data_IF_496221311711
#
_entry.id   IF_496221311711
#
_cell.length_a   1.000
_cell.length_b   1.000
_cell.length_c   1.000
_cell.angle_alpha   90.00
_cell.angle_beta   90.00
_cell.angle_gamma   90.00
#
_symmetry.space_group_name_H-M   'P 1'
#
loop_
_entity.id
_entity.type
_entity.pdbx_description
1 polymer ?
#
# COMPACT_ATOMS: atom_id res chain seq x y z
N UNK A 1 26.74 3.87 -18.76
CA UNK A 1 25.67 4.26 -19.08
C UNK A 1 25.35 5.25 -18.55
N UNK A 2 24.26 6.09 -18.48
CA UNK A 2 23.50 6.97 -17.91
C UNK A 2 22.61 6.13 -17.12
N UNK A 3 22.11 6.18 -16.07
CA UNK A 3 20.91 5.67 -15.33
C UNK A 3 19.87 5.87 -15.84
N UNK A 4 18.98 4.52 -15.80
CA UNK A 4 17.71 4.36 -16.31
C UNK A 4 16.84 5.46 -15.89
N UNK A 5 16.33 5.97 -14.65
CA UNK A 5 16.00 6.58 -14.24
C UNK A 5 16.07 8.12 -14.85
N UNK A 6 17.36 8.24 -15.06
CA UNK A 6 17.80 9.68 -15.71
C UNK A 6 17.28 9.77 -17.03
N UNK A 7 17.65 8.89 -17.89
CA UNK A 7 17.06 8.61 -19.01
C UNK A 7 15.87 8.55 -19.44
N UNK A 8 14.83 8.02 -18.88
CA UNK A 8 13.72 7.68 -18.88
C UNK A 8 12.76 7.32 -17.49
N UNK A 9 12.95 8.89 -16.87
CA UNK A 9 11.74 8.62 -15.12
C UNK A 9 10.84 8.62 -15.20
N UNK A 10 9.61 8.01 -16.62
CA UNK A 10 8.32 7.82 -15.90
C UNK A 10 8.31 6.39 -15.87
N UNK A 11 9.18 5.51 -16.16
CA UNK A 11 9.17 4.26 -15.94
C UNK A 11 9.29 3.99 -14.15
N UNK A 12 10.16 5.09 -13.20
CA UNK A 12 9.82 5.01 -11.92
C UNK A 12 8.47 5.69 -11.50
N UNK A 13 8.54 6.81 -12.03
CA UNK A 13 7.10 7.80 -11.49
C UNK A 13 6.00 6.98 -11.43
N UNK A 14 6.01 6.09 -12.89
CA UNK A 14 4.27 5.01 -13.12
C UNK A 14 4.57 4.17 -11.41
N UNK A 15 5.71 3.29 -11.55
CA UNK A 15 5.48 2.59 -10.07
C UNK A 15 5.41 3.12 -8.97
N UNK A 16 6.02 4.23 -8.80
CA UNK A 16 5.66 5.08 -7.67
C UNK A 16 4.07 5.46 -7.09
N UNK A 17 3.33 5.52 -8.51
CA UNK A 17 1.96 6.26 -8.71
C UNK A 17 1.38 4.97 -8.06
N UNK A 18 1.66 3.94 -8.39
CA UNK A 18 1.00 2.89 -7.87
C UNK A 18 1.60 1.76 -6.83
N UNK A 19 2.00 2.41 -5.80
CA UNK A 19 2.89 1.61 -4.80
C UNK A 19 1.50 0.40 -4.44
N UNK A 20 0.93 -0.10 -4.84
CA UNK A 20 0.36 -0.90 -4.07
C UNK A 20 -0.43 -2.12 -5.60
N UNK A 21 0.41 -2.09 -6.27
CA UNK A 21 0.45 -2.44 -7.62
C UNK A 21 1.50 -3.01 -7.57
N UNK A 22 1.66 -4.64 -7.29
CA UNK A 22 2.86 -5.44 -6.73
C UNK A 22 3.54 -5.85 -8.61
N UNK A 23 2.39 -6.28 -9.38
CA UNK A 23 2.58 -6.21 -10.70
C UNK A 23 3.46 -5.39 -11.77
N UNK A 24 2.69 -4.27 -10.87
CA UNK A 24 3.50 -2.95 -11.81
C UNK A 24 5.31 -2.64 -11.41
N UNK A 25 5.97 -2.59 -10.22
CA UNK A 25 6.85 -3.03 -9.35
C UNK A 25 7.67 -3.64 -9.95
N UNK A 26 6.98 -5.17 -10.23
CA UNK A 26 8.13 -6.33 -10.61
C UNK A 26 8.06 -6.13 -12.25
N UNK A 27 7.31 -5.69 -12.84
CA UNK A 27 7.75 -5.53 -14.32
C UNK A 27 8.65 -4.10 -14.33
N UNK A 28 8.68 -3.45 -13.46
CA UNK A 28 10.08 -1.99 -13.73
C UNK A 28 11.54 -2.85 -12.84
N UNK A 29 11.34 -3.64 -12.09
CA UNK A 29 12.31 -4.34 -11.79
C UNK A 29 12.74 -4.93 -13.01
N UNK A 30 12.02 -5.82 -13.76
CA UNK A 30 12.40 -6.62 -14.82
C UNK A 30 13.15 -5.48 -15.78
N UNK A 31 12.75 -4.47 -16.31
CA UNK A 31 13.45 -3.28 -17.41
C UNK A 31 14.02 -3.00 -16.84
N UNK A 32 14.76 -2.80 -15.51
CA UNK A 32 15.45 -2.19 -14.83
C UNK A 32 17.04 -3.39 -15.34
N UNK A 33 16.89 -4.49 -14.77
CA UNK A 33 17.35 -5.92 -14.32
C UNK A 33 17.99 -5.73 -15.95
N UNK A 34 16.87 -5.86 -16.93
CA UNK A 34 17.45 -5.99 -18.93
C UNK A 34 18.46 -4.71 -18.96
N UNK A 35 18.25 -3.86 -19.10
CA UNK A 35 18.86 -2.35 -19.08
C UNK A 35 19.91 -2.58 -18.19
N UNK A 36 20.39 -3.01 -17.39
CA UNK A 36 21.80 -3.44 -16.46
C UNK A 36 22.47 -4.26 -16.68
N UNK A 37 21.58 -5.55 -17.44
CA UNK A 37 22.55 -6.93 -18.17
C UNK A 37 22.62 -6.60 -19.57
N UNK A 38 22.71 -7.70 -20.16
CA UNK A 38 22.90 -8.01 -21.69
C UNK A 38 21.37 -7.61 -22.86
N UNK A 39 20.59 -6.91 -22.00
CA UNK A 39 19.53 -6.40 -22.85
C UNK A 39 18.83 -7.43 -23.70
N UNK A 40 19.08 -8.13 -23.40
CA UNK A 40 18.14 -9.46 -24.97
C UNK A 40 16.61 -9.27 -24.34
N UNK A 41 16.16 -8.98 -23.16
CA UNK A 41 14.65 -9.31 -23.19
C UNK A 41 14.29 -7.30 -23.27
N UNK A 42 14.93 -6.27 -23.21
CA UNK A 42 14.78 -4.90 -22.63
C UNK A 42 13.57 -4.76 -23.46
N UNK A 43 12.96 -4.75 -24.60
CA UNK A 43 11.63 -4.29 -25.46
C UNK A 43 10.70 -5.31 -25.43
N UNK A 44 10.65 -6.63 -24.88
CA UNK A 44 9.73 -7.37 -24.47
C UNK A 44 9.45 -6.80 -22.73
N UNK A 45 10.23 -6.65 -22.22
CA UNK A 45 10.09 -5.80 -20.68
C UNK A 45 9.46 -4.86 -20.84
N UNK A 46 9.64 -3.75 -21.55
CA UNK A 46 9.45 -2.59 -22.13
C UNK A 46 8.30 -2.13 -21.99
N UNK A 47 7.62 -3.74 -23.26
CA UNK A 47 5.96 -3.44 -23.91
C UNK A 47 5.38 -4.01 -21.99
N UNK A 48 5.78 -5.08 -21.77
CA UNK A 48 4.71 -5.91 -20.54
C UNK A 48 4.71 -4.84 -19.72
N UNK A 49 5.77 -3.47 -19.74
CA UNK A 49 5.50 -2.40 -18.73
C UNK A 49 4.42 -1.36 -18.98
N UNK A 50 4.57 -1.47 -20.44
CA UNK A 50 3.24 -0.29 -20.48
C UNK A 50 1.74 -1.15 -20.55
N UNK A 51 1.64 -1.93 -21.04
CA UNK A 51 0.76 -2.86 -20.80
C UNK A 51 -0.14 -3.17 -19.46
N UNK A 52 1.25 -3.41 -18.47
CA UNK A 52 0.69 -3.75 -17.33
C UNK A 52 0.33 -2.32 -16.84
N UNK A 53 1.02 -0.58 -16.75
CA UNK A 53 0.49 0.45 -16.19
C UNK A 53 -0.92 0.64 -17.05
N UNK A 54 -1.37 0.41 -18.27
CA UNK A 54 -2.72 0.30 -19.04
C UNK A 54 -3.33 -0.26 -18.31
N UNK A 55 -3.37 -1.37 -17.97
CA UNK A 55 -4.03 -2.60 -16.57
C UNK A 55 -4.56 -1.94 -16.20
N UNK A 56 -3.49 -1.42 -15.29
CA UNK A 56 -3.50 -0.65 -14.14
C UNK A 56 -4.65 0.45 -13.64
N UNK A 57 -4.26 1.21 -15.25
CA UNK A 57 -5.32 2.40 -15.27
C UNK A 57 -7.03 2.14 -15.65
N UNK A 58 -7.22 0.72 -16.36
CA UNK A 58 -8.03 0.69 -16.74
C UNK A 58 -9.24 0.59 -15.18
N UNK A 59 -8.00 -0.94 -14.33
CA UNK A 59 -8.69 -1.24 -13.06
C UNK A 59 -9.20 -0.10 -11.95
N UNK A 60 -8.53 0.92 -12.34
CA UNK A 60 -8.63 2.26 -11.61
C UNK A 60 -10.28 2.81 -12.01
N UNK A 61 -10.64 2.67 -12.89
CA UNK A 61 -12.00 3.06 -13.50
C UNK A 61 -12.41 2.07 -13.91
N UNK A 62 -12.58 0.90 -12.85
CA UNK A 62 -13.92 -0.22 -13.22
C UNK A 62 -13.89 -0.69 -14.58
N UNK A 63 -13.16 -0.61 -15.97
CA UNK A 63 -12.99 -0.57 -16.70
C UNK A 63 -12.55 -2.28 -16.94
N UNK A 64 -12.78 -3.50 -17.62
CA UNK A 64 -12.87 -4.40 -18.30
C UNK A 64 -12.05 -4.80 -19.14
N UNK A 65 -10.94 -5.65 -19.24
CA UNK A 65 -10.31 -6.09 -20.03
C UNK A 65 -10.97 -5.63 -21.60
N UNK A 66 -10.29 -5.31 -22.84
CA UNK A 66 -11.05 -4.70 -24.12
C UNK A 66 -10.75 -6.12 -25.02
N UNK A 67 -10.04 -6.77 -25.05
CA UNK A 67 -10.88 -8.05 -25.68
C UNK A 67 -9.94 -9.41 -24.93
N UNK A 68 -9.80 -10.85 -25.60
CA UNK A 68 -9.72 -11.89 -24.71
C UNK A 68 -7.84 -11.77 -24.59
N UNK A 69 -6.88 -11.02 -25.44
CA UNK A 69 -5.69 -10.83 -26.34
C UNK A 69 -5.66 -9.58 -26.83
N UNK A 70 -5.62 -8.81 -25.94
CA UNK A 70 -5.62 -6.91 -26.69
C UNK A 70 -4.07 -6.58 -26.86
N UNK A 71 -4.12 -6.17 -27.91
CA UNK A 71 -2.76 -5.71 -28.35
C UNK A 71 -2.27 -4.59 -27.33
N UNK A 72 -0.90 -4.26 -27.57
CA UNK A 72 -0.27 -2.91 -26.51
C UNK A 72 -1.29 -1.98 -26.79
N UNK A 73 -1.31 -1.41 -28.62
CA UNK A 73 -2.56 -0.20 -28.77
C UNK A 73 -3.77 -0.44 -28.31
N UNK A 74 -4.64 -1.53 -28.25
CA UNK A 74 -5.17 -2.23 -27.79
C UNK A 74 -5.97 -1.07 -26.38
N UNK A 75 -5.30 -1.82 -25.39
CA UNK A 75 -4.92 -1.04 -24.09
C UNK A 75 -4.80 -0.05 -23.82
N UNK A 76 -3.57 0.52 -24.67
CA UNK A 76 -3.26 2.02 -24.71
C UNK A 76 -4.80 2.83 -25.15
N UNK A 77 -4.90 2.90 -26.07
CA UNK A 77 -6.42 3.41 -26.37
C UNK A 77 -7.49 3.39 -25.17
N UNK A 78 -7.90 2.04 -24.55
CA UNK A 78 -8.53 1.71 -23.62
C UNK A 78 -8.61 2.70 -22.39
N UNK A 79 -7.50 2.42 -22.37
CA UNK A 79 -6.65 3.18 -20.74
C UNK A 79 -7.12 4.77 -21.19
N UNK A 80 -6.63 5.32 -22.40
CA UNK A 80 -6.84 6.27 -22.57
C UNK A 80 -8.06 7.43 -22.59
N UNK A 81 -9.40 6.42 -22.93
CA UNK A 81 -10.20 6.86 -22.72
C UNK A 81 -11.28 7.60 -21.59
N UNK A 82 -11.14 6.50 -20.71
CA UNK A 82 -11.50 7.27 -19.20
C UNK A 82 -11.09 8.40 -18.83
N UNK A 83 -9.60 8.40 -19.37
CA UNK A 83 -8.68 9.64 -19.00
C UNK A 83 -9.02 11.09 -19.63
N UNK A 84 -10.16 11.28 -20.61
CA UNK A 84 -10.82 12.18 -21.31
C UNK A 84 -9.66 12.12 -22.85
N UNK A 85 -9.12 11.47 -22.86
CA UNK A 85 -8.07 11.05 -24.30
C UNK A 85 -8.63 10.51 -25.36
N UNK A 86 -9.39 10.83 -25.95
CA UNK A 86 -10.04 9.58 -27.13
C UNK A 86 -10.02 10.63 -28.54
N UNK A 87 -9.45 9.47 -29.52
CA UNK A 87 -9.21 9.82 -30.87
C UNK A 87 -10.62 10.41 -31.35
N UNK A 88 -11.06 11.48 -31.90
CA UNK A 88 -12.10 11.98 -32.87
C UNK A 88 -12.14 11.93 -34.29
N UNK A 89 -11.17 10.17 -34.90
CA UNK A 89 -10.75 10.61 -36.22
C UNK A 89 -10.10 11.46 -37.16
N UNK A 90 -9.53 12.76 -36.12
CA UNK A 90 -8.68 13.45 -37.03
C UNK A 90 -9.51 14.87 -36.90
N UNK A 91 -10.27 15.27 -36.28
CA UNK A 91 -10.50 16.66 -35.72
C UNK A 91 -10.02 17.55 -35.18
N UNK A 92 -9.20 16.97 -34.51
CA UNK A 92 -8.35 17.78 -33.58
C UNK A 92 -6.58 17.51 -33.98
N UNK A 93 -5.99 18.63 -33.33
CA UNK A 93 -4.48 18.19 -33.34
C UNK A 93 -4.03 17.06 -32.08
N UNK A 94 -4.96 16.82 -31.03
CA UNK A 94 -5.00 16.21 -30.31
C UNK A 94 -4.69 14.52 -30.94
N UNK A 95 -5.94 14.56 -31.75
CA UNK A 95 -6.01 13.27 -32.70
C UNK A 95 -4.94 12.61 -33.18
N UNK A 96 -4.01 13.49 -33.81
CA UNK A 96 -2.42 13.51 -34.25
C UNK A 96 -1.89 13.08 -33.73
N UNK A 97 -1.47 13.66 -32.77
CA UNK A 97 -0.58 13.42 -31.57
C UNK A 97 -0.86 11.95 -30.70
N UNK A 98 -1.99 11.46 -30.78
CA UNK A 98 -2.82 10.14 -30.20
C UNK A 98 -2.31 8.70 -31.25
N UNK A 99 -2.49 9.46 -33.05
CA UNK A 99 -2.63 8.52 -33.45
C UNK A 99 -1.08 8.21 -33.50
N UNK A 100 -0.10 9.13 -33.03
CA UNK A 100 1.52 8.81 -33.27
C UNK A 100 1.76 7.74 -32.16
N UNK A 101 1.49 8.13 -30.63
CA UNK A 101 1.49 7.65 -29.32
C UNK A 101 0.86 5.67 -30.25
N UNK A 102 0.22 5.59 -30.70
CA UNK A 102 -0.71 4.22 -31.51
C UNK A 102 0.23 3.41 -31.92
N UNK A 103 0.85 4.46 -33.01
CA UNK A 103 1.88 3.78 -34.00
C UNK A 103 3.35 3.27 -33.35
N UNK A 104 3.41 4.09 -32.16
CA UNK A 104 4.88 4.14 -31.40
C UNK A 104 4.42 2.66 -30.57
N UNK A 105 2.97 2.59 -30.18
CA UNK A 105 2.61 1.17 -29.42
C UNK A 105 2.82 0.05 -30.31
N UNK A 106 2.55 0.49 -31.53
CA UNK A 106 2.34 -0.73 -32.77
C UNK A 106 3.97 -1.11 -32.86
N UNK A 107 4.55 -0.47 -33.65
CA UNK A 107 6.47 -0.65 -33.41
C UNK A 107 7.09 -1.46 -32.17
N UNK A 108 6.63 -1.32 -31.23
CA UNK A 108 7.06 -1.60 -29.87
C UNK A 108 6.50 -3.19 -30.39
N UNK A 109 5.48 -3.53 -30.45
CA UNK A 109 4.86 -4.34 -30.48
C UNK A 109 5.16 -5.34 -31.93
N UNK A 110 5.51 -4.98 -32.80
CA UNK A 110 6.31 -5.31 -34.10
C UNK A 110 7.71 -5.55 -33.95
N UNK A 111 8.33 -5.33 -33.26
CA UNK A 111 9.58 -5.18 -32.92
C UNK A 111 10.15 -6.25 -32.00
N UNK A 112 9.28 -6.06 -30.46
CA UNK A 112 8.91 -7.46 -29.91
C UNK A 112 9.18 -8.67 -30.32
N UNK A 113 8.05 -8.61 -31.61
CA UNK A 113 7.60 -10.07 -32.15
C UNK A 113 8.06 -10.32 -33.52
N UNK A 114 9.09 -9.26 -33.61
CA UNK A 114 10.02 -9.85 -35.53
C UNK A 114 11.65 -10.17 -34.35
N UNK A 115 11.87 -9.34 -33.26
CA UNK A 115 13.41 -8.93 -32.81
C UNK A 115 13.90 -9.88 -31.76
N UNK A 116 12.24 -10.34 -30.34
CA UNK A 116 12.66 -10.56 -29.36
C UNK A 116 13.33 -11.99 -28.87
N UNK A 117 14.64 -12.24 -28.65
CA UNK A 117 15.15 -13.44 -28.43
C UNK A 117 14.01 -14.24 -27.62
N UNK A 118 13.54 -14.15 -26.49
CA UNK A 118 12.42 -14.35 -26.08
C UNK A 118 11.00 -15.21 -26.26
N UNK A 119 10.76 -14.27 -27.10
CA UNK A 119 10.00 -14.77 -28.48
C UNK A 119 10.20 -16.09 -29.26
N UNK A 120 11.13 -15.71 -29.84
CA UNK A 120 11.99 -16.57 -30.88
C UNK A 120 13.02 -17.23 -30.85
N UNK A 121 13.67 -17.23 -29.71
CA UNK A 121 15.05 -17.89 -29.66
C UNK A 121 16.23 -17.52 -30.28
N UNK A 122 17.32 -18.02 -30.11
CA UNK A 122 18.27 -17.19 -30.28
C UNK A 122 18.32 -16.88 -31.74
N UNK A 123 17.54 -17.30 -32.85
CA UNK A 123 18.16 -17.05 -34.00
C UNK A 123 16.71 -15.84 -34.86
N UNK A 124 16.39 -15.29 -33.79
CA UNK A 124 15.38 -14.19 -33.64
C UNK A 124 15.79 -12.84 -33.29
N UNK A 125 17.11 -13.28 -32.51
CA UNK A 125 17.69 -11.85 -31.97
C UNK A 125 18.54 -11.07 -32.93
N UNK A 126 18.71 -10.03 -32.87
CA UNK A 126 19.88 -9.19 -33.90
C UNK A 126 20.65 -8.47 -32.78
N UNK A 127 21.44 -10.10 -33.05
CA UNK A 127 23.18 -8.98 -32.52
C UNK A 127 23.32 -7.42 -32.45
N UNK A 128 22.81 -7.18 -33.39
CA UNK A 128 22.62 -5.74 -34.60
C UNK A 128 21.97 -4.97 -33.91
N UNK A 129 20.93 -5.01 -32.72
CA UNK A 129 20.49 -3.86 -32.03
C UNK A 129 20.87 -3.37 -31.33
N UNK A 130 21.07 -1.87 -32.15
CA UNK A 130 22.72 -1.08 -31.66
C UNK A 130 22.18 -0.47 -30.23
N UNK A 131 22.81 0.07 -29.59
CA UNK A 131 22.43 0.83 -28.29
C UNK A 131 21.54 1.72 -28.27
N UNK A 132 21.44 2.45 -29.46
CA UNK A 132 20.95 3.80 -30.01
C UNK A 132 19.33 3.36 -30.33
N UNK A 133 19.23 1.97 -31.28
CA UNK A 133 17.50 1.40 -31.63
C UNK A 133 16.77 1.27 -29.74
N UNK A 134 18.10 0.36 -29.10
CA UNK A 134 16.83 0.05 -27.66
C UNK A 134 16.90 1.92 -26.77
N UNK A 135 18.21 2.59 -26.86
CA UNK A 135 17.66 4.03 -26.54
C UNK A 135 16.68 4.67 -27.00
N UNK A 136 16.19 4.30 -28.11
CA UNK A 136 14.91 4.89 -29.03
C UNK A 136 13.80 4.38 -28.47
N UNK A 137 13.90 2.69 -28.25
CA UNK A 137 12.61 2.57 -27.56
C UNK A 137 12.22 2.74 -26.15
N UNK A 138 13.33 2.85 -25.39
CA UNK A 138 12.90 3.46 -24.04
C UNK A 138 12.24 4.12 -23.84
N UNK A 139 12.82 5.53 -25.17
CA UNK A 139 12.31 7.17 -24.83
C UNK A 139 10.77 6.77 -25.68
N UNK A 140 10.81 5.66 -26.53
CA UNK A 140 9.40 5.88 -27.14
C UNK A 140 8.31 5.63 -25.70
N UNK A 141 8.79 4.07 -24.56
CA UNK A 141 7.77 3.87 -23.91
C UNK A 141 7.88 5.06 -22.55
N UNK A 142 8.75 6.12 -22.42
CA UNK A 142 9.23 6.83 -21.50
C UNK A 142 7.71 7.97 -22.10
N UNK A 143 7.43 7.88 -23.31
CA UNK A 143 6.38 9.19 -23.76
C UNK A 143 5.01 8.72 -23.64
N UNK A 144 4.99 7.42 -24.25
CA UNK A 144 3.75 6.68 -23.75
C UNK A 144 3.30 7.05 -22.06
N UNK A 145 4.38 6.85 -21.36
CA UNK A 145 4.48 6.22 -20.13
C UNK A 145 3.82 7.81 -19.17
N UNK A 146 4.46 8.88 -20.27
CA UNK A 146 4.65 10.71 -19.45
C UNK A 146 2.96 10.96 -19.93
N UNK A 147 2.94 10.33 -21.28
CA UNK A 147 1.20 10.88 -21.72
C UNK A 147 -0.24 10.23 -20.62
N UNK A 148 0.51 9.15 -20.77
CA UNK A 148 -0.49 8.11 -19.82
C UNK A 148 -0.81 9.02 -18.18
N UNK A 149 0.60 9.01 -17.60
CA UNK A 149 0.43 9.92 -16.03
C UNK A 149 0.12 11.25 -16.53
N UNK A 150 0.90 12.07 -16.97
CA UNK A 150 -0.02 13.35 -17.09
C UNK A 150 -1.32 13.56 -17.74
N UNK A 151 -2.33 12.97 -18.20
CA UNK A 151 -3.66 12.39 -18.33
C UNK A 151 -4.52 12.02 -17.36
N UNK A 152 -3.75 11.32 -16.50
CA UNK A 152 -4.36 10.69 -15.03
C UNK A 152 -4.19 11.82 -14.18
N UNK A 153 -3.39 12.14 -14.03
CA UNK A 153 -3.03 13.46 -12.97
C UNK A 153 -4.26 14.54 -13.15
N UNK A 154 -4.55 14.65 -14.28
CA UNK A 154 -5.32 15.55 -14.75
C UNK A 154 -6.70 15.29 -14.74
N UNK A 155 -6.78 14.17 -14.26
CA UNK A 155 -8.36 13.10 -14.52
C UNK A 155 -8.94 13.36 -13.10
N UNK A 156 -10.31 13.29 -12.71
CA UNK A 156 -10.90 12.82 -11.51
C UNK A 156 -10.51 11.99 -11.27
N UNK A 157 -10.40 10.75 -10.07
CA UNK A 157 -10.65 9.60 -9.87
C UNK A 157 -11.84 8.63 -9.39
N UNK A 158 -12.29 8.21 -10.11
CA UNK A 158 -13.28 7.08 -9.79
C UNK A 158 -13.24 6.23 -8.11
N UNK A 159 -13.71 7.60 -7.63
CA UNK A 159 -13.78 7.12 -5.94
C UNK A 159 -14.58 5.99 -5.75
N UNK A 160 -14.96 4.74 -6.58
CA UNK A 160 -15.41 3.44 -6.32
C UNK A 160 -13.99 2.42 -6.55
N UNK A 161 -13.18 3.06 -7.35
CA UNK A 161 -12.48 2.04 -7.61
C UNK A 161 -10.40 2.71 -7.80
N UNK A 162 -10.49 4.05 -7.23
CA UNK A 162 -9.57 4.60 -7.42
C UNK A 162 -8.73 3.76 -6.14
N UNK A 163 -7.32 3.49 -6.39
CA UNK A 163 -6.22 3.12 -5.77
C UNK A 163 -5.38 4.35 -4.73
N UNK A 164 -6.37 5.51 -4.74
CA UNK A 164 -5.69 6.25 -4.03
C UNK A 164 -6.16 6.39 -2.68
N UNK A 165 -4.96 6.73 -1.75
CA UNK A 165 -4.90 6.77 -0.60
C UNK A 165 -6.47 7.86 0.00
N UNK A 166 -6.75 7.43 1.32
CA UNK A 166 -7.97 8.22 1.88
C UNK A 166 -7.81 9.46 2.38
N UNK A 167 -6.32 9.83 2.16
CA UNK A 167 -6.04 11.04 2.58
C UNK A 167 -6.06 12.05 1.42
N UNK A 168 -5.83 11.57 0.17
CA UNK A 168 -6.35 12.64 -0.96
C UNK A 168 -7.03 13.20 -0.76
N UNK A 169 -8.66 13.42 -0.75
CA UNK A 169 -10.02 13.07 -0.67
C UNK A 169 -10.82 14.36 0.71
N UNK A 170 -9.36 14.35 1.63
CA UNK A 170 -9.87 15.31 2.89
C UNK A 170 -10.84 16.30 2.48
N UNK A 171 -10.90 16.66 1.69
CA UNK A 171 -12.12 17.90 0.89
C UNK A 171 -13.60 17.50 0.95
N UNK A 172 -13.65 15.83 -0.22
CA UNK A 172 -14.45 15.13 -0.01
C UNK A 172 -15.10 14.63 1.30
N UNK A 173 -14.52 13.96 2.36
CA UNK A 173 -15.05 13.49 3.42
C UNK A 173 -15.03 14.81 4.27
N UNK A 174 -14.25 15.85 4.23
CA UNK A 174 -15.13 16.99 5.57
C UNK A 174 -16.43 17.48 4.93
N UNK A 175 -16.77 17.34 3.79
CA UNK A 175 -18.18 17.75 2.94
C UNK A 175 -18.79 16.51 3.27
N UNK A 176 -19.16 15.35 3.41
CA UNK A 176 -19.61 14.41 4.04
C UNK A 176 -19.81 14.42 5.19
N UNK A 177 -18.80 14.90 5.88
CA UNK A 177 -18.88 14.16 7.59
C UNK A 177 -19.61 15.64 7.96
N UNK A 178 -19.45 17.10 7.31
CA UNK A 178 -20.24 18.02 7.72
C UNK A 178 -21.89 18.19 7.43
N UNK A 179 -21.71 16.72 6.17
CA UNK A 179 -23.61 16.89 5.44
C UNK A 179 -24.48 15.59 5.96
N UNK A 180 -23.54 14.84 6.59
CA UNK A 180 -24.95 13.58 7.18
C UNK A 180 -24.92 13.46 8.50
N UNK A 181 -26.13 12.84 8.99
CA UNK A 181 -26.43 12.87 9.99
C UNK A 181 -26.35 11.06 9.95
N UNK A 182 -26.06 11.00 11.42
CA UNK A 182 -25.84 9.78 11.96
C UNK A 182 -26.79 9.50 13.09
N UNK A 183 -27.12 7.86 12.64
CA UNK A 183 -28.20 7.49 13.95
C UNK A 183 -27.69 5.98 14.28
N UNK A 184 -27.42 5.88 15.32
CA UNK A 184 -27.13 4.16 16.05
C UNK A 184 -28.00 3.99 16.92
N UNK A 185 -28.14 2.51 16.33
CA UNK A 185 -28.97 1.75 17.34
C UNK A 185 -28.41 0.29 17.56
N UNK A 186 -28.50 -0.54 18.53
CA UNK A 186 -28.25 -2.31 19.06
C UNK A 186 -29.82 -2.58 18.46
N UNK A 187 -29.43 -3.93 17.61
CA UNK A 187 -31.09 -4.74 17.36
C UNK A 187 -30.33 -6.21 17.50
N UNK A 188 -31.32 -6.82 18.38
CA UNK A 188 -30.59 -8.24 18.68
C UNK A 188 -31.57 -9.09 17.77
N UNK A 189 -30.49 -9.83 17.26
CA UNK A 189 -31.39 -10.65 16.05
C UNK A 189 -30.64 -11.88 16.58
N UNK A 190 -32.21 -13.05 17.34
CA UNK A 190 -31.91 -13.99 17.50
C UNK A 190 -31.16 -14.77 18.09
N UNK A 191 -29.82 -14.13 18.59
CA UNK A 191 -29.01 -14.40 19.61
C UNK A 191 -27.62 -13.88 19.45
N UNK A 192 -27.55 -12.58 18.41
CA UNK A 192 -26.41 -11.88 18.10
C UNK A 192 -26.75 -10.53 18.31
N UNK A 193 -26.12 -9.21 18.80
CA UNK A 193 -26.15 -8.09 18.88
C UNK A 193 -25.25 -7.78 17.16
N UNK A 194 -26.43 -6.76 16.43
CA UNK A 194 -26.27 -6.04 15.45
C UNK A 194 -25.69 -4.45 16.00
N UNK A 195 -24.85 -3.58 15.70
CA UNK A 195 -25.04 -2.33 15.21
C UNK A 195 -25.71 -2.22 13.91
N UNK A 196 -26.61 -1.43 13.99
CA UNK A 196 -26.82 -0.91 13.08
C UNK A 196 -27.08 0.88 13.00
N UNK A 197 -26.36 1.42 11.78
CA UNK A 197 -25.73 2.75 11.51
C UNK A 197 -26.88 2.85 10.28
N UNK A 198 -27.39 4.05 10.56
CA UNK A 198 -28.58 4.98 9.43
C UNK A 198 -27.65 6.07 9.66
N UNK A 199 -27.47 6.13 8.19
CA UNK A 199 -26.45 7.41 7.33
C UNK A 199 -27.71 8.54 6.54
N UNK A 200 -27.83 9.53 6.65
CA UNK A 200 -29.03 10.29 5.83
C UNK A 200 -27.79 11.32 5.86
N UNK A 201 -28.71 12.03 4.52
CA UNK A 201 -27.96 13.50 4.18
C UNK A 201 -29.75 14.35 4.00
N UNK A 202 -29.37 16.02 3.71
CA UNK A 202 -30.51 16.40 3.46
C UNK A 202 -30.93 15.94 1.98
N UNK A 203 -30.61 15.64 1.32
CA UNK A 203 -31.10 15.37 -0.27
C UNK A 203 -31.17 13.73 -0.66
N UNK A 204 -30.60 12.60 0.98
CA UNK A 204 -30.86 11.64 0.92
C UNK A 204 -31.80 10.97 2.06
N UNK A 205 -33.03 11.13 1.99
CA UNK A 205 -33.67 11.25 3.55
C UNK A 205 -34.14 10.03 4.02
N UNK A 206 -33.84 8.85 3.04
CA UNK A 206 -34.42 7.88 3.76
C UNK A 206 -33.24 7.07 4.25
N UNK A 207 -31.89 7.51 3.70
CA UNK A 207 -30.67 7.43 4.25
C UNK A 207 -30.09 5.86 3.56
N UNK A 208 -29.18 5.47 4.20
CA UNK A 208 -28.46 3.96 3.96
C UNK A 208 -28.31 3.53 5.43
N UNK A 209 -28.68 2.13 5.58
CA UNK A 209 -28.51 1.56 7.14
C UNK A 209 -27.22 0.74 6.73
N UNK A 210 -26.38 0.65 7.21
CA UNK A 210 -25.47 -0.27 7.31
C UNK A 210 -25.80 -0.94 8.95
N UNK A 211 -26.20 -2.30 8.96
CA UNK A 211 -26.26 -3.50 10.07
C UNK A 211 -25.02 -4.55 9.46
N UNK A 212 -23.98 -4.20 10.86
CA UNK A 212 -22.75 -4.42 11.56
C UNK A 212 -22.50 -5.02 12.49
N UNK A 213 -21.95 -6.65 12.37
CA UNK A 213 -21.81 -7.17 13.35
C UNK A 213 -20.30 -6.63 14.51
N UNK A 214 -20.45 -6.68 15.72
CA UNK A 214 -19.44 -5.53 16.50
C UNK A 214 -18.00 -6.95 15.82
N UNK A 215 -17.95 -8.02 15.74
CA UNK A 215 -16.63 -8.47 15.11
C UNK A 215 -15.66 -8.28 13.84
N UNK A 216 -16.99 -7.68 12.71
CA UNK A 216 -16.78 -7.00 11.72
C UNK A 216 -16.25 -5.76 11.84
N UNK A 217 -17.04 -5.15 12.25
CA UNK A 217 -16.13 -3.37 12.74
C UNK A 217 -15.27 -3.49 13.35
N UNK A 218 -15.02 -4.31 14.66
CA UNK A 218 -13.48 -4.08 14.93
C UNK A 218 -12.67 -4.76 14.24
N UNK A 219 -12.58 -6.13 13.34
CA UNK A 219 -11.64 -6.43 11.96
C UNK A 219 -11.90 -5.41 11.28
N UNK A 220 -12.44 -4.88 10.69
CA UNK A 220 -12.39 -3.41 9.77
C UNK A 220 -11.16 -2.30 10.23
N UNK A 221 -11.83 -2.01 11.46
CA UNK A 221 -11.46 -0.32 11.96
C UNK A 221 -10.09 -0.33 12.84
N UNK A 222 -10.11 -1.48 13.81
CA UNK A 222 -9.53 -1.65 14.81
C UNK A 222 -8.88 -3.04 15.05
N UNK A 223 -7.76 -3.56 14.39
CA UNK A 223 -7.12 -5.01 14.48
C UNK A 223 -7.09 -5.55 15.72
N UNK A 224 -6.55 -4.56 16.45
CA UNK A 224 -5.84 -4.78 17.66
C UNK A 224 -6.95 -5.22 18.84
N UNK A 225 -7.78 -3.92 18.58
CA UNK A 225 -9.12 -4.52 19.59
C UNK A 225 -10.06 -5.90 19.22
N UNK A 226 -9.73 -5.82 18.12
CA UNK A 226 -10.16 -7.12 18.22
C UNK A 226 -9.93 -8.14 18.20
N UNK A 227 -8.38 -8.24 18.34
CA UNK A 227 -7.69 -9.41 19.40
C UNK A 227 -8.22 -9.51 20.62
N UNK A 228 -7.64 -8.39 21.15
CA UNK A 228 -8.43 -8.45 22.71
C UNK A 228 -9.85 -8.75 22.89
N UNK A 229 -10.88 -8.38 22.12
CA UNK A 229 -12.28 -8.88 22.49
C UNK A 229 -12.36 -10.38 22.43
N UNK A 230 -11.65 -11.32 21.12
CA UNK A 230 -11.49 -12.44 20.94
C UNK A 230 -10.82 -13.35 21.90
N UNK A 231 -9.54 -12.95 22.36
CA UNK A 231 -8.87 -13.38 24.08
C UNK A 231 -9.97 -13.14 25.15
N UNK A 232 -10.49 -11.88 25.40
CA UNK A 232 -11.65 -12.07 26.50
C UNK A 232 -13.28 -12.84 26.41
N UNK A 233 -13.49 -12.82 25.11
CA UNK A 233 -14.52 -14.23 24.81
C UNK A 233 -14.48 -15.63 24.76
N UNK A 234 -13.21 -15.77 25.06
CA UNK A 234 -12.71 -17.27 25.19
C UNK A 234 -12.53 -17.51 26.31
N UNK A 235 -12.79 -17.02 27.75
CA UNK A 235 -12.86 -17.12 29.21
C UNK A 235 -13.73 -17.07 29.86
N UNK A 236 -14.82 -17.64 28.76
CA UNK A 236 -16.69 -17.66 29.72
C UNK A 236 -17.31 -18.27 29.15
N UNK A 237 -16.18 -19.91 28.45
CA UNK A 237 -16.72 -20.96 27.87
C UNK A 237 -15.54 -22.08 28.57
N UNK A 238 -15.54 -22.48 30.06
CA UNK A 238 -15.67 -23.47 30.63
C UNK A 238 -16.76 -23.61 31.32
N UNK A 239 -17.52 -25.26 30.96
CA UNK A 239 -18.18 -25.89 31.90
C UNK A 239 -17.29 -26.80 32.31
N UNK A 240 -17.50 -27.16 33.80
CA UNK A 240 -16.72 -27.56 34.70
C UNK A 240 -16.27 -28.81 34.76
N UNK A 241 -14.86 -28.95 35.02
CA UNK A 241 -14.14 -30.30 35.45
C UNK A 241 -14.89 -31.68 35.41
N UNK A 242 -14.70 -32.52 34.54
CA UNK A 242 -15.49 -33.76 34.71
C UNK A 242 -13.63 -34.47 34.70
N UNK A 243 -13.42 -35.38 35.30
CA UNK A 243 -12.35 -36.35 35.21
C UNK A 243 -12.23 -37.50 34.01
N UNK A 244 -10.98 -38.23 33.51
CA UNK A 244 -11.12 -38.81 32.35
C UNK A 244 -11.45 -39.96 32.87
N UNK A 245 -12.20 -41.20 32.23
CA UNK A 245 -12.90 -42.22 32.40
C UNK A 245 -11.99 -42.53 30.80
N UNK A 246 -11.08 -43.65 30.79
CA UNK A 246 -10.63 -44.36 29.86
C UNK A 246 -11.30 -45.67 29.18
N UNK A 247 -11.94 -45.34 28.06
CA UNK A 247 -12.23 -46.43 27.31
C UNK A 247 -11.93 -46.59 25.08
N UNK A 248 -12.34 -47.40 24.90
CA UNK A 248 -10.84 -47.99 23.40
C UNK A 248 -11.42 -47.08 22.80
N UNK A 249 -10.86 -47.91 21.75
CA UNK A 249 -10.79 -47.19 20.08
C UNK A 249 -12.00 -47.52 19.66
N UNK A 250 -12.52 -46.58 18.38
CA UNK A 250 -13.22 -46.29 17.51
C UNK A 250 -12.92 -45.57 16.30
N UNK A 251 -12.11 -45.77 15.50
CA UNK A 251 -11.95 -45.17 14.07
C UNK A 251 -12.98 -44.41 13.38
N UNK A 252 -12.62 -42.79 13.85
CA UNK A 252 -13.21 -41.84 12.56
C UNK A 252 -12.35 -40.98 12.13
N UNK A 253 -12.18 -40.61 10.77
CA UNK A 253 -11.44 -39.80 10.35
C UNK A 253 -11.56 -38.65 10.86
N UNK A 254 -10.70 -38.10 11.86
CA UNK A 254 -10.40 -36.71 12.36
C UNK A 254 -9.63 -35.64 11.17
N UNK A 255 -10.42 -34.94 10.46
CA UNK A 255 -9.68 -33.41 9.89
C UNK A 255 -8.70 -32.72 11.05
N UNK A 256 -7.33 -32.90 11.16
CA UNK A 256 -6.31 -31.74 11.81
C UNK A 256 -7.13 -30.55 12.34
N UNK A 257 -7.75 -30.82 13.23
CA UNK A 257 -7.48 -29.34 14.21
C UNK A 257 -6.33 -28.60 13.85
N UNK A 258 -5.88 -27.24 13.00
CA UNK A 258 -5.31 -26.41 13.02
C UNK A 258 -4.97 -25.52 14.43
N UNK A 259 -4.27 -25.40 15.19
CA UNK A 259 -4.16 -24.72 16.15
C UNK A 259 -3.90 -23.50 15.96
N UNK A 260 -4.91 -22.34 16.43
CA UNK A 260 -4.39 -20.91 16.16
C UNK A 260 -3.11 -20.63 16.03
N UNK A 261 -2.61 -20.31 15.44
CA UNK A 261 -1.01 -20.05 15.46
C UNK A 261 -0.98 -18.86 16.74
N UNK A 262 -0.12 -18.91 16.97
CA UNK A 262 0.56 -17.73 18.36
C UNK A 262 0.67 -16.02 17.47
N UNK A 263 0.12 -15.61 17.62
CA UNK A 263 0.26 -14.02 17.37
C UNK A 263 1.73 -13.80 17.02
N UNK A 264 2.02 -13.11 16.11
CA UNK A 264 3.57 -12.78 15.70
C UNK A 264 3.70 -11.89 16.68
N UNK A 265 4.85 -11.91 17.28
CA UNK A 265 5.23 -10.93 18.47
C UNK A 265 5.44 -9.57 18.07
N UNK A 266 5.03 -8.28 18.52
CA UNK A 266 4.98 -7.37 18.55
C UNK A 266 5.89 -6.69 17.45
N UNK A 267 6.13 -6.40 16.55
CA UNK A 267 7.21 -5.83 15.52
C UNK A 267 7.71 -4.57 15.74
N UNK A 268 9.02 -5.02 16.05
CA UNK A 268 9.93 -3.73 16.01
C UNK A 268 10.70 -3.55 14.72
N UNK A 269 10.46 -2.28 14.12
CA UNK A 269 10.55 -1.97 12.89
C UNK A 269 11.76 -1.36 12.91
N UNK A 270 13.10 -1.52 12.01
CA UNK A 270 14.51 -1.14 11.65
C UNK A 270 13.94 -0.57 10.38
N UNK A 271 14.37 0.59 10.00
CA UNK A 271 14.11 1.50 9.11
C UNK A 271 15.42 2.63 8.54
N UNK A 272 15.95 2.64 7.54
CA UNK A 272 16.44 3.42 6.89
C UNK A 272 16.69 5.11 6.65
N UNK A 273 15.27 5.45 6.72
CA UNK A 273 14.26 6.10 6.49
C UNK A 273 12.86 6.51 6.87
N UNK A 274 12.35 7.72 7.46
CA UNK A 274 11.13 7.65 7.96
C UNK A 274 10.36 8.41 7.26
N UNK A 275 9.33 8.57 7.16
CA UNK A 275 8.55 9.72 5.78
C UNK A 275 6.68 9.99 6.70
N UNK A 276 6.52 9.07 7.91
CA UNK A 276 5.30 8.87 8.66
C UNK A 276 4.77 10.48 9.16
N UNK A 277 3.55 10.62 9.88
CA UNK A 277 2.54 11.83 10.64
C UNK A 277 3.95 12.04 11.54
N UNK A 278 4.92 11.69 12.53
CA UNK A 278 5.58 11.63 13.17
C UNK A 278 7.15 12.71 13.17
N UNK A 279 6.98 12.85 11.90
CA UNK A 279 8.17 13.41 11.46
C UNK A 279 8.53 14.93 11.85
N UNK A 280 8.10 15.58 12.23
CA UNK A 280 7.73 16.87 12.74
C UNK A 280 8.13 16.92 14.32
N UNK A 281 7.95 15.96 14.92
CA UNK A 281 8.70 15.19 15.80
C UNK A 281 10.11 15.11 16.13
N UNK A 282 10.55 14.61 15.56
CA UNK A 282 12.34 13.69 14.69
C UNK A 282 13.47 14.71 15.73
N UNK A 283 13.05 16.15 15.13
CA UNK A 283 14.21 17.45 15.37
C UNK A 283 14.28 17.32 17.31
N UNK A 284 12.89 17.33 17.92
CA UNK A 284 12.58 17.36 19.81
C UNK A 284 13.02 15.86 19.95
N UNK A 285 12.85 14.64 19.42
CA UNK A 285 13.00 13.43 19.64
C UNK A 285 14.60 13.30 19.85
N UNK A 286 15.05 13.74 18.57
CA UNK A 286 16.92 13.58 18.94
C UNK A 286 17.32 14.57 20.51
N UNK A 287 16.58 15.54 20.51
CA UNK A 287 17.21 16.38 21.57
C UNK A 287 16.53 15.48 23.33
N UNK A 288 16.15 15.07 22.90
CA UNK A 288 15.07 14.39 24.36
C UNK A 288 15.78 13.28 24.45
N UNK A 289 15.95 12.34 23.62
CA UNK A 289 16.74 11.39 23.61
C UNK A 289 18.77 11.10 24.12
N UNK A 290 19.11 12.49 23.48
CA UNK A 290 20.44 12.98 23.97
C UNK A 290 20.52 13.47 25.00
N UNK A 291 19.49 13.53 25.64
CA UNK A 291 19.27 13.96 26.97
C UNK A 291 19.49 13.03 27.95
N UNK A 292 18.72 11.85 27.28
CA UNK A 292 18.71 10.51 28.20
C UNK A 292 19.67 9.66 28.10
N UNK A 293 20.93 9.93 27.42
CA UNK A 293 22.04 9.35 26.74
C UNK A 293 21.66 8.08 26.22
N UNK A 294 20.71 8.08 25.34
CA UNK A 294 19.84 6.88 23.94
C UNK A 294 20.75 7.25 23.31
N UNK A 295 20.94 8.10 22.76
CA UNK A 295 21.56 8.50 21.57
C UNK A 295 23.22 7.77 21.08
N UNK A 296 22.88 6.30 20.82
CA UNK A 296 23.61 5.73 20.06
C UNK A 296 24.48 5.91 19.21
N UNK A 297 25.94 5.38 19.47
CA UNK A 297 27.28 5.96 18.45
C UNK A 297 27.11 4.47 17.47
N UNK A 298 27.14 4.81 16.50
CA UNK A 298 27.14 4.37 15.09
C UNK A 298 26.66 2.96 14.90
N UNK A 299 25.61 2.82 13.92
CA UNK A 299 24.64 1.61 13.97
C UNK A 299 25.34 0.24 13.12
N UNK A 300 25.09 -0.48 14.44
CA UNK A 300 25.59 -2.26 13.65
C UNK A 300 24.09 -2.38 12.73
N UNK A 301 23.44 -1.80 12.76
CA UNK A 301 22.01 -2.55 11.90
C UNK A 301 21.89 -1.42 11.51
N UNK A 302 21.87 -1.78 9.63
CA UNK A 302 21.67 -0.66 8.76
C UNK A 302 20.77 -0.07 8.56
N UNK A 303 20.08 0.10 9.37
CA UNK A 303 18.94 1.51 9.54
C UNK A 303 19.70 2.95 9.90
N UNK A 304 18.51 3.93 10.40
CA UNK A 304 18.70 5.02 11.07
C UNK A 304 18.35 5.13 12.42
N UNK A 305 18.87 5.36 13.44
CA UNK A 305 17.79 5.32 14.95
C UNK A 305 16.88 5.38 15.05
N UNK A 306 17.19 7.05 14.88
CA UNK A 306 15.69 7.89 14.94
C UNK A 306 14.78 7.56 14.25
N UNK A 307 14.87 7.07 12.76
CA UNK A 307 13.59 6.85 12.36
C UNK A 307 13.34 5.07 12.45
N UNK A 308 13.34 4.62 12.82
CA UNK A 308 13.52 3.37 13.66
C UNK A 308 12.66 3.55 14.74
N UNK A 309 13.11 4.25 15.83
CA UNK A 309 11.84 4.60 16.97
C UNK A 309 10.59 5.29 16.55
N UNK A 310 10.82 6.21 15.63
CA UNK A 310 9.14 6.67 14.97
C UNK A 310 8.30 5.77 14.09
N UNK A 311 9.26 4.96 13.14
CA UNK A 311 8.73 4.26 12.50
C UNK A 311 7.93 2.78 13.87
N UNK A 312 8.36 2.60 14.88
CA UNK A 312 8.33 1.65 16.00
C UNK A 312 6.69 2.07 16.29
N UNK A 313 6.89 3.49 16.86
CA UNK A 313 5.96 4.18 17.37
C UNK A 313 4.39 4.65 16.27
N UNK A 314 4.76 4.90 15.24
CA UNK A 314 3.56 5.23 14.42
C UNK A 314 2.69 3.97 14.40
N UNK A 315 3.63 2.91 14.19
CA UNK A 315 3.01 1.41 13.64
C UNK A 315 2.26 0.83 15.13
N UNK A 316 2.40 1.31 16.83
CA UNK A 316 1.41 1.31 17.41
C UNK A 316 0.55 2.13 18.45
N UNK A 317 0.54 3.35 17.71
CA UNK A 317 -0.32 4.27 17.66
C UNK A 317 -1.48 4.08 17.16
N UNK A 318 -2.78 3.56 17.90
CA UNK A 318 -3.67 3.15 17.51
C UNK A 318 -4.75 4.45 18.00
N UNK A 319 -6.14 4.47 17.38
CA UNK A 319 -7.17 5.44 18.23
C UNK A 319 -6.64 5.36 19.94
N UNK A 320 -6.62 6.43 20.67
CA UNK A 320 -6.86 6.52 22.10
C UNK A 320 -5.58 5.86 22.73
N UNK A 321 -4.33 5.69 21.89
CA UNK A 321 -3.67 4.94 22.59
C UNK A 321 -2.61 5.59 23.43
N UNK A 322 -2.92 6.63 24.26
CA UNK A 322 -2.46 7.57 25.04
C UNK A 322 -3.27 6.87 26.50
N UNK A 323 -4.36 6.33 26.01
CA UNK A 323 -5.28 6.44 27.02
C UNK A 323 -5.15 4.69 27.28
N UNK A 324 -4.78 3.80 26.45
CA UNK A 324 -5.02 2.87 26.53
C UNK A 324 -4.07 1.95 27.07
N UNK A 325 -3.79 1.27 28.16
CA UNK A 325 -2.54 0.40 28.86
C UNK A 325 -2.56 -1.01 27.85
N UNK A 326 -3.11 -1.11 27.11
CA UNK A 326 -2.52 -2.25 26.33
C UNK A 326 -1.49 -2.39 25.15
N UNK A 327 -2.31 -0.96 24.51
CA UNK A 327 -1.32 -0.21 23.00
C UNK A 327 0.15 0.18 24.04
N UNK A 328 -0.14 0.70 24.80
CA UNK A 328 1.28 1.39 25.72
C UNK A 328 2.31 -0.35 25.91
N UNK A 329 1.80 -1.33 26.60
CA UNK A 329 2.98 -2.31 27.04
C UNK A 329 3.43 -2.66 25.59
N UNK A 330 2.25 -2.97 24.56
CA UNK A 330 2.86 -3.54 23.33
C UNK A 330 3.73 -2.87 22.66
N UNK A 331 3.75 -1.67 22.78
CA UNK A 331 4.48 -0.45 21.84
C UNK A 331 5.95 0.06 23.09
N UNK A 332 5.78 -0.40 23.87
CA UNK A 332 6.84 -0.59 25.15
C UNK A 332 8.02 -1.98 24.89
N UNK A 333 7.27 -2.95 24.47
CA UNK A 333 7.67 -4.15 24.24
C UNK A 333 8.23 -3.84 22.89
N UNK A 334 7.85 -3.14 21.79
CA UNK A 334 8.25 -2.99 20.69
C UNK A 334 9.79 -2.05 20.54
N UNK A 335 9.27 -0.99 21.06
CA UNK A 335 10.72 -0.02 21.59
C UNK A 335 11.79 -0.65 22.27
N UNK A 336 11.40 -1.24 23.05
CA UNK A 336 12.53 -2.05 23.85
C UNK A 336 13.12 -2.76 23.17
N UNK A 337 12.90 -4.14 21.94
CA UNK A 337 13.10 -4.92 20.99
C UNK A 337 14.25 -3.73 20.02
N UNK A 338 13.48 -2.40 19.49
CA UNK A 338 14.23 -1.48 18.24
C UNK A 338 15.99 -0.97 19.36
N UNK A 339 15.33 -0.35 20.41
CA UNK A 339 16.77 0.00 21.52
C UNK A 339 17.81 -1.31 21.09
N UNK A 340 17.44 -2.34 21.48
CA UNK A 340 18.31 -3.66 21.96
C UNK A 340 18.32 -3.65 20.37
N UNK A 341 18.20 -3.77 19.19
CA UNK A 341 18.96 -4.10 17.77
C UNK A 341 19.25 -2.66 17.42
N UNK A 342 19.78 -1.49 18.38
CA UNK A 342 20.75 -0.56 17.85
C UNK A 342 21.61 -0.35 18.87
N UNK A 343 21.90 -1.68 19.78
CA UNK A 343 23.02 -2.26 20.37
C UNK A 343 22.65 -1.45 22.00
N UNK A 344 22.02 -0.42 22.44
CA UNK A 344 21.68 0.07 23.63
C UNK A 344 21.22 -1.63 24.93
N UNK A 345 21.80 -1.29 25.64
CA UNK A 345 21.98 -2.42 27.15
C UNK A 345 20.20 -2.75 27.36
N UNK A 346 19.39 -3.74 27.81
CA UNK A 346 18.67 -4.31 27.99
C UNK A 346 17.71 -3.43 29.33
N UNK A 347 18.81 -3.14 30.03
CA UNK A 347 17.74 -2.65 31.16
C UNK A 347 17.98 -1.06 30.87
N UNK A 348 19.01 -0.35 30.13
CA UNK A 348 18.87 0.81 29.67
C UNK A 348 17.45 0.98 28.50
N UNK A 349 17.18 -0.33 27.79
CA UNK A 349 15.95 -0.28 26.81
C UNK A 349 15.06 -0.10 27.61
N UNK A 350 14.86 -1.14 28.61
CA UNK A 350 13.38 -1.27 29.45
C UNK A 350 12.88 0.26 30.13
N UNK A 351 13.77 1.34 30.75
CA UNK A 351 13.45 2.29 31.21
C UNK A 351 13.33 3.58 29.55
N UNK A 352 14.30 3.48 28.83
CA UNK A 352 14.38 4.21 28.16
C UNK A 352 12.78 4.07 26.84
N UNK A 353 12.28 2.72 26.54
CA UNK A 353 11.16 2.54 26.28
C UNK A 353 9.84 3.13 26.86
N UNK A 354 10.15 2.98 28.82
CA UNK A 354 9.23 3.68 28.90
C UNK A 354 9.13 5.35 29.24
N UNK A 355 10.26 6.11 29.12
CA UNK A 355 10.34 7.18 29.11
C UNK A 355 10.22 7.71 27.55
N UNK A 356 10.10 7.27 26.29
CA UNK A 356 9.64 7.56 24.84
C UNK A 356 8.32 7.41 25.22
N UNK A 357 7.46 6.73 25.57
CA UNK A 357 6.17 6.74 25.57
C UNK A 357 5.61 8.04 26.42
N UNK A 358 5.79 8.37 27.48
CA UNK A 358 5.55 9.60 28.45
C UNK A 358 5.90 10.52 27.47
N UNK A 359 6.56 10.64 26.88
CA UNK A 359 7.21 11.93 25.95
C UNK A 359 6.25 12.30 24.82
N UNK A 360 6.25 10.75 23.99
CA UNK A 360 5.23 10.87 22.98
C UNK A 360 3.76 11.22 23.29
N UNK A 361 3.33 10.83 24.50
CA UNK A 361 1.81 11.36 25.22
C UNK A 361 1.83 12.77 25.44
N UNK A 362 2.99 13.50 25.59
CA UNK A 362 3.21 15.07 26.09
C UNK A 362 2.93 15.69 24.76
N UNK A 363 3.75 15.12 23.74
CA UNK A 363 4.23 15.72 22.37
C UNK A 363 2.74 15.79 21.49
N UNK A 364 2.45 14.58 21.52
CA UNK A 364 1.26 14.21 20.65
C UNK A 364 -0.10 14.65 20.96
N UNK A 365 0.00 15.33 22.28
CA UNK A 365 -1.04 15.99 22.32
C UNK A 365 -0.96 17.07 21.89
N UNK A 366 -0.10 17.92 21.57
CA UNK A 366 0.36 19.10 20.66
C UNK A 366 0.01 19.13 19.71
N UNK A 367 -0.16 17.85 18.50
CA UNK A 367 -0.16 18.08 16.92
C UNK A 367 -1.92 17.76 16.87
N UNK A 368 -2.56 17.46 17.49
CA UNK A 368 -3.96 17.42 17.92
C UNK A 368 -4.74 19.24 17.86
N UNK A 369 -3.81 19.68 17.75
CA UNK A 369 -4.24 21.20 18.34
C UNK A 369 -3.95 22.57 17.11
N UNK A 370 -3.08 22.11 16.31
CA UNK A 370 -2.79 23.32 14.82
C UNK A 370 -4.29 22.78 13.86
N UNK A 371 -4.96 23.68 13.93
CA UNK A 371 -6.04 24.52 12.79
C UNK A 371 -4.90 25.41 12.05
N UNK A 372 -5.00 24.69 10.95
CA UNK A 372 -4.20 25.50 9.90
C UNK A 372 -5.34 26.65 9.68
N UNK A 373 -4.93 28.33 10.00
CA UNK A 373 -5.18 29.73 9.14
C UNK A 373 -4.27 29.60 8.39
#
# INVERSE_FOLDING_TARGET
MEDLDVLVPHFRRTKERWPEAPTLSSHYKAVRKNYEGDKHGLVATIKSFIECACLTILGEFGKTMPSSDPSTTELLVEALKPLGLQNSRGASRVDKLLSAHNKLADALTEIRNENDPVAHGKDGFVDSLTSNELRAFLITADTILALLLCAHDGTEPDLQFTREPYERFTHLHERVDRSVAVEAAIEDDDERQVVVIKLRTGNLQEGVELRIEPSRLLYAIDRTAYVEFLASSSLETQPATVLPVISEKKTTESIPFLRPSESPPPAAAVVSFYRGGLLPLKKALARYLKSFGLLAVEAHSGGNFLDSILATDERHMGLDWSERESLQAAMKVALRRTLVKFGIDQELAEQGAGQIISWLKIQTAGLTTKEPT
#
